data_IF_256382408305
#
_entry.id   IF_256382408305
#
_cell.length_a   1.000
_cell.length_b   1.000
_cell.length_c   1.000
_cell.angle_alpha   90.00
_cell.angle_beta   90.00
_cell.angle_gamma   90.00
#
_symmetry.space_group_name_H-M   'P 1'
#
loop_
_entity.id
_entity.type
_entity.pdbx_description
1 polymer ?
#
# COMPACT_ATOMS: atom_id res chain seq x y z
N UNK A 1 -6.81 -21.98 -7.94
CA UNK A 1 -7.64 -21.94 -8.81
C UNK A 1 -8.74 -21.38 -8.69
N UNK A 2 -9.59 -21.31 -7.45
CA UNK A 2 -10.69 -20.39 -7.34
C UNK A 2 -10.50 -18.83 -8.04
N UNK A 3 -9.56 -18.29 -7.62
CA UNK A 3 -8.92 -16.81 -7.73
C UNK A 3 -9.56 -16.34 -9.46
N UNK A 4 -8.19 -17.28 -10.09
CA UNK A 4 -8.42 -16.67 -11.74
C UNK A 4 -9.90 -17.01 -12.04
N UNK A 5 -10.58 -17.87 -11.87
CA UNK A 5 -11.83 -18.12 -12.35
C UNK A 5 -12.88 -16.64 -11.90
N UNK A 6 -12.72 -16.00 -10.92
CA UNK A 6 -13.64 -14.53 -10.63
C UNK A 6 -13.20 -13.73 -11.52
N UNK A 7 -11.82 -13.46 -12.19
CA UNK A 7 -11.44 -12.33 -13.08
C UNK A 7 -11.57 -12.60 -14.19
N UNK A 8 -11.95 -14.00 -15.02
CA UNK A 8 -12.32 -14.33 -16.07
C UNK A 8 -14.29 -13.60 -15.93
N UNK A 9 -14.95 -12.92 -15.20
CA UNK A 9 -15.62 -12.55 -15.33
C UNK A 9 -15.56 -11.35 -16.25
N UNK A 10 -16.32 -10.94 -16.90
CA UNK A 10 -16.06 -9.04 -17.43
C UNK A 10 -16.19 -8.17 -16.24
N UNK A 11 -14.93 -7.58 -16.22
CA UNK A 11 -14.93 -6.28 -14.58
C UNK A 11 -15.24 -5.32 -15.53
N UNK A 12 -16.22 -4.60 -14.89
CA UNK A 12 -17.01 -3.35 -15.12
C UNK A 12 -16.22 -2.22 -14.88
N UNK A 13 -16.86 -1.24 -16.22
CA UNK A 13 -15.82 0.35 -15.21
C UNK A 13 -15.61 0.75 -13.82
N UNK A 14 -16.32 0.53 -13.27
CA UNK A 14 -17.08 1.25 -12.10
C UNK A 14 -16.18 0.18 -11.25
N UNK A 15 -16.03 -1.15 -11.17
CA UNK A 15 -15.22 -1.81 -10.26
C UNK A 15 -14.01 -1.43 -10.28
N UNK A 16 -13.17 -1.22 -12.20
CA UNK A 16 -12.26 -1.09 -12.22
C UNK A 16 -11.63 0.30 -11.28
N UNK A 17 -12.41 1.09 -11.68
CA UNK A 17 -12.04 2.23 -11.01
C UNK A 17 -12.34 2.37 -9.42
N UNK A 18 -13.33 1.57 -8.96
CA UNK A 18 -13.28 1.47 -7.38
C UNK A 18 -11.68 0.58 -6.90
N UNK A 19 -11.49 -0.12 -7.40
CA UNK A 19 -10.27 -1.18 -7.34
C UNK A 19 -9.03 0.40 -7.21
N UNK A 20 -8.99 0.78 -8.26
CA UNK A 20 -7.73 1.96 -8.77
C UNK A 20 -7.79 2.75 -7.82
N UNK A 21 -9.05 4.03 -7.20
CA UNK A 21 -8.93 4.06 -5.85
C UNK A 21 -8.54 3.89 -4.53
N UNK A 22 -8.14 2.55 -4.94
CA UNK A 22 -7.95 1.96 -3.23
C UNK A 22 -6.68 1.97 -3.17
N UNK A 23 -5.38 2.46 -4.42
CA UNK A 23 -4.07 2.99 -4.53
C UNK A 23 -3.82 4.55 -4.42
N UNK A 24 -4.96 4.92 -5.62
CA UNK A 24 -5.24 6.66 -5.41
C UNK A 24 -5.20 6.86 -4.10
N UNK A 25 -6.18 6.32 -3.19
CA UNK A 25 -6.16 7.19 -1.51
C UNK A 25 -4.31 7.06 -0.77
N UNK A 26 -4.19 6.10 -0.78
CA UNK A 26 -2.52 6.44 -0.31
C UNK A 26 -1.56 7.31 -1.09
N UNK A 27 -1.87 7.79 -2.27
CA UNK A 27 -1.02 8.79 -3.09
C UNK A 27 -1.54 10.01 -2.09
N UNK A 28 -2.96 10.15 -2.62
CA UNK A 28 -3.10 11.50 -1.79
C UNK A 28 -2.76 11.68 -0.34
N UNK A 29 -2.85 10.65 0.15
CA UNK A 29 -2.63 10.32 1.95
C UNK A 29 -1.01 10.98 1.76
N UNK A 30 -0.25 10.75 1.28
CA UNK A 30 1.38 11.09 0.85
C UNK A 30 1.30 12.42 0.53
N UNK A 31 0.66 13.20 -0.31
CA UNK A 31 0.83 14.33 -0.43
C UNK A 31 0.29 15.43 0.22
N UNK A 32 -1.01 14.83 0.89
CA UNK A 32 -1.94 15.61 1.97
C UNK A 32 -1.39 15.57 3.39
N UNK A 33 -0.47 14.28 3.50
CA UNK A 33 -0.38 13.95 4.97
C UNK A 33 0.97 13.86 5.53
N UNK A 34 2.04 15.08 4.65
CA UNK A 34 3.13 15.84 5.47
C UNK A 34 3.51 14.81 7.03
N UNK A 35 4.99 14.59 7.22
CA UNK A 35 5.12 12.80 7.09
C UNK A 35 4.86 12.15 7.93
N UNK A 36 3.72 11.85 8.63
CA UNK A 36 3.21 11.12 9.33
C UNK A 36 3.22 9.62 8.81
N UNK A 37 4.15 8.74 9.22
CA UNK A 37 3.98 7.06 8.76
C UNK A 37 2.13 6.50 8.67
N UNK A 38 1.54 7.36 9.91
CA UNK A 38 0.23 6.37 10.22
C UNK A 38 -1.03 7.19 8.87
N UNK A 39 -1.08 8.30 8.46
CA UNK A 39 -1.85 8.48 7.40
C UNK A 39 -2.08 7.66 6.44
N UNK A 40 -1.76 7.46 5.63
CA UNK A 40 -1.73 6.49 4.63
C UNK A 40 -1.98 5.21 5.04
N UNK A 41 -1.85 4.21 5.74
CA UNK A 41 -2.41 3.15 6.54
C UNK A 41 -3.96 3.75 6.61
N UNK A 42 -4.14 4.42 7.64
CA UNK A 42 -5.72 5.01 7.55
C UNK A 42 -6.57 5.01 6.87
N UNK A 43 -6.24 6.16 5.55
CA UNK A 43 -6.45 6.25 4.46
C UNK A 43 -7.04 5.18 3.83
N UNK A 44 -5.90 3.92 3.37
CA UNK A 44 -6.55 2.40 2.77
C UNK A 44 -7.17 1.55 4.03
N UNK A 45 -7.73 1.70 5.34
CA UNK A 45 -7.54 0.49 5.55
C UNK A 45 -9.63 1.40 5.64
N UNK A 46 -10.10 2.87 5.90
CA UNK A 46 -10.98 3.23 5.85
C UNK A 46 -11.35 2.82 4.40
N UNK A 47 -10.73 3.37 3.12
CA UNK A 47 -11.14 2.95 2.36
C UNK A 47 -11.37 1.07 2.12
N UNK A 48 -10.76 0.08 2.49
CA UNK A 48 -11.47 -0.82 3.03
C UNK A 48 -12.46 -1.53 3.20
N UNK A 49 -12.40 -0.56 4.30
CA UNK A 49 -13.68 -1.22 5.02
C UNK A 49 -14.88 -0.61 4.51
N UNK A 50 -14.98 0.09 3.76
CA UNK A 50 -15.93 1.05 2.17
C UNK A 50 -16.00 -0.05 1.47
N UNK A 51 -15.21 -0.80 1.14
CA UNK A 51 -15.15 -1.98 -0.14
C UNK A 51 -15.76 -2.98 0.52
N UNK A 52 -15.38 -3.11 1.47
CA UNK A 52 -14.92 -4.94 2.39
C UNK A 52 -16.47 -5.84 1.51
N UNK A 53 -17.56 -5.42 1.03
CA UNK A 53 -18.94 -5.79 0.69
C UNK A 53 -18.89 -5.80 -1.04
N UNK A 54 -17.79 -5.18 -1.53
CA UNK A 54 -17.71 -5.14 -3.09
C UNK A 54 -17.14 -6.34 -3.55
N UNK A 55 -17.29 -6.33 -5.18
CA UNK A 55 -16.49 -7.75 -5.97
C UNK A 55 -15.19 -7.86 -5.13
N UNK A 56 -15.35 -9.31 -5.23
CA UNK A 56 -14.01 -9.98 -5.23
C UNK A 56 -12.17 -9.10 -6.00
N UNK A 57 -12.74 -8.45 -7.26
CA UNK A 57 -11.55 -7.72 -7.53
C UNK A 57 -11.30 -6.62 -6.60
N UNK A 58 -12.60 -5.72 -6.52
CA UNK A 58 -12.23 -4.63 -5.65
C UNK A 58 -11.51 -4.80 -4.36
N UNK A 59 -12.26 -5.98 -3.81
CA UNK A 59 -11.72 -6.51 -2.23
C UNK A 59 -10.62 -6.77 -2.20
N UNK A 60 -9.86 -7.61 -3.36
CA UNK A 60 -8.63 -8.30 -3.43
C UNK A 60 -7.74 -6.80 -3.20
N UNK A 61 -7.58 -5.62 -4.72
CA UNK A 61 -7.12 -4.62 -4.85
C UNK A 61 -7.11 -3.78 -3.61
N UNK A 62 -7.86 -3.47 -3.00
CA UNK A 62 -7.86 -3.29 -1.41
C UNK A 62 -7.15 -3.78 -0.43
N UNK A 63 -7.38 -4.89 -0.13
CA UNK A 63 -6.20 -6.19 0.95
C UNK A 63 -4.94 -6.04 0.46
N UNK A 64 -4.57 -5.47 -1.21
CA UNK A 64 -3.17 -5.45 -1.45
C UNK A 64 -2.79 -4.00 -0.88
N UNK A 65 -3.36 -3.15 -1.23
CA UNK A 65 -3.16 -1.82 -1.05
C UNK A 65 -2.71 -2.17 0.61
N UNK A 66 -3.62 -2.31 1.39
CA UNK A 66 -4.17 -1.97 2.71
C UNK A 66 -2.63 -2.89 3.54
N UNK A 67 -2.17 -4.24 2.90
CA UNK A 67 -0.94 -4.75 3.48
C UNK A 67 0.21 -4.19 2.66
N UNK A 68 0.16 -3.65 1.81
CA UNK A 68 1.20 -2.90 1.58
C UNK A 68 1.45 -1.67 2.73
N UNK A 69 0.15 -1.32 2.94
CA UNK A 69 0.62 0.38 3.83
C UNK A 69 1.13 -0.08 5.33
N UNK A 70 0.04 -1.12 5.77
CA UNK A 70 0.80 -1.63 6.58
C UNK A 70 2.11 -1.98 6.90
N UNK A 71 3.16 -2.55 5.81
CA UNK A 71 4.16 -2.81 5.71
C UNK A 71 5.31 -1.72 6.03
N UNK A 72 4.67 -0.43 5.05
CA UNK A 72 5.41 0.70 4.67
C UNK A 72 5.23 1.75 5.90
N UNK A 73 4.38 1.20 6.96
CA UNK A 73 4.11 2.14 8.25
C UNK A 73 5.21 1.09 9.29
N UNK A 74 5.52 0.27 9.50
CA UNK A 74 6.57 -0.55 9.91
C UNK A 74 8.50 0.01 9.51
N UNK A 75 8.58 0.52 8.48
CA UNK A 75 9.79 1.10 7.69
C UNK A 75 9.80 2.50 8.40
N UNK A 76 8.71 3.14 7.57
CA UNK A 76 8.90 4.34 8.20
C UNK A 76 8.84 4.57 9.29
N UNK A 77 8.11 3.86 10.27
CA UNK A 77 7.73 4.78 11.82
C UNK A 77 8.99 4.22 12.33
N UNK A 78 9.94 3.16 11.97
CA UNK A 78 11.11 3.16 13.03
C UNK A 78 12.03 3.80 12.69
N UNK A 79 12.56 4.23 11.13
CA UNK A 79 13.28 5.64 10.59
C UNK A 79 12.57 7.04 11.66
N UNK A 80 11.37 6.94 11.46
CA UNK A 80 10.80 8.13 12.10
C UNK A 80 11.17 8.33 13.73
N UNK A 81 11.13 7.52 14.45
CA UNK A 81 11.44 7.51 15.64
C UNK A 81 12.53 7.23 16.08
N UNK A 82 13.48 6.57 15.02
CA UNK A 82 14.98 7.35 15.12
C UNK A 82 15.64 8.50 15.11
N UNK A 83 14.94 8.89 14.04
CA UNK A 83 15.35 10.42 13.79
C UNK A 83 14.48 11.17 14.63
N UNK A 84 13.47 11.09 15.32
CA UNK A 84 13.36 11.53 16.29
C UNK A 84 14.45 11.71 18.05
N UNK A 85 14.74 10.28 18.14
CA UNK A 85 15.92 10.23 19.53
C UNK A 85 16.76 11.02 19.00
N UNK A 86 17.44 11.36 17.73
CA UNK A 86 18.67 11.83 17.57
C UNK A 86 18.36 13.66 17.61
N UNK A 87 17.44 13.96 17.24
CA UNK A 87 17.01 15.56 17.19
C UNK A 87 16.34 15.62 18.91
N UNK A 88 16.03 14.58 19.89
CA UNK A 88 16.08 14.85 20.86
C UNK A 88 17.52 14.91 21.77
N UNK A 89 18.59 14.10 21.27
CA UNK A 89 19.36 14.18 21.75
C UNK A 89 20.06 12.81 22.35
N UNK A 90 18.86 11.71 22.30
CA UNK A 90 19.30 10.67 23.18
C UNK A 90 19.50 9.58 22.01
N UNK A 91 20.32 9.82 21.43
CA UNK A 91 21.01 8.80 20.07
C UNK A 91 22.20 9.82 19.46
N UNK A 92 23.04 9.04 19.10
CA UNK A 92 23.75 9.55 17.95
C UNK A 92 24.02 9.13 16.61
N UNK A 93 24.53 10.13 15.89
CA UNK A 93 24.28 9.68 14.38
C UNK A 93 24.95 8.53 14.13
N UNK A 94 25.15 7.36 13.56
CA UNK A 94 25.74 6.36 13.26
C UNK A 94 25.70 5.60 11.81
N UNK A 95 26.73 5.07 11.24
CA UNK A 95 26.52 4.43 9.73
C UNK A 95 25.44 4.01 9.97
N UNK A 96 24.90 2.90 11.03
CA UNK A 96 23.55 2.41 11.21
C UNK A 96 22.39 3.27 10.79
N UNK A 97 22.19 4.48 11.05
CA UNK A 97 21.29 5.09 10.82
C UNK A 97 21.26 5.52 9.43
N UNK A 98 22.44 6.11 8.57
CA UNK A 98 22.67 6.40 7.28
C UNK A 98 21.97 5.68 6.32
N UNK A 99 22.82 4.23 6.38
CA UNK A 99 22.25 3.24 5.69
C UNK A 99 20.94 2.71 5.80
N UNK A 100 20.18 2.02 6.65
CA UNK A 100 18.73 2.79 7.36
C UNK A 100 17.96 3.55 6.58
N UNK A 101 18.05 4.99 7.06
CA UNK A 101 17.61 5.77 6.03
C UNK A 101 17.72 5.78 4.39
N UNK A 102 18.60 5.61 4.19
CA UNK A 102 19.09 5.10 2.50
C UNK A 102 18.20 4.05 2.26
N UNK A 103 18.02 3.35 2.91
CA UNK A 103 17.45 1.51 2.69
C UNK A 103 15.82 1.96 2.93
N UNK A 104 14.90 2.96 3.42
CA UNK A 104 13.96 3.57 3.68
C UNK A 104 13.39 4.32 2.62
N UNK A 105 14.31 5.01 1.82
CA UNK A 105 13.64 5.86 0.95
C UNK A 105 13.83 5.18 -0.39
N UNK A 106 14.47 4.26 -0.33
CA UNK A 106 14.33 3.59 -1.30
C UNK A 106 13.14 2.81 -1.62
N UNK A 107 13.19 2.01 -0.39
CA UNK A 107 12.13 0.97 -0.09
C UNK A 107 10.61 2.08 -0.30
N UNK A 108 10.78 3.03 0.09
CA UNK A 108 9.66 4.64 -0.24
C UNK A 108 9.56 4.84 -1.88
N UNK A 109 10.57 5.00 -2.58
CA UNK A 109 10.32 5.20 -4.04
C UNK A 109 9.65 3.37 -4.89
N UNK A 110 10.06 2.69 -4.11
CA UNK A 110 9.68 1.36 -5.07
C UNK A 110 8.20 1.61 -4.71
N UNK A 111 7.72 1.68 -3.31
CA UNK A 111 6.69 1.35 -3.21
C UNK A 111 5.61 2.27 -3.85
N UNK A 112 5.93 3.61 -3.99
CA UNK A 112 5.39 4.67 -5.00
C UNK A 112 5.01 4.26 -6.21
N UNK A 113 6.29 4.21 -6.74
CA UNK A 113 6.17 3.35 -8.42
C UNK A 113 5.64 2.83 -8.46
N UNK A 114 5.26 1.62 -7.89
CA UNK A 114 4.72 0.16 -7.89
C UNK A 114 3.19 0.95 -7.53
N UNK A 115 2.90 1.33 -6.56
CA UNK A 115 1.48 1.92 -6.19
C UNK A 115 0.79 2.72 -7.47
N UNK A 116 1.57 3.79 -8.18
CA UNK A 116 1.19 4.01 -9.23
C UNK A 116 1.24 3.47 -10.42
N UNK A 117 2.07 2.33 -10.94
CA UNK A 117 1.76 1.80 -11.65
C UNK A 117 0.61 0.91 -11.79
N UNK A 118 0.38 -0.02 -10.39
CA UNK A 118 -0.68 -0.69 -10.21
C UNK A 118 -2.44 0.41 -10.19
N UNK A 119 -2.20 1.40 -9.84
CA UNK A 119 -3.32 2.38 -9.86
C UNK A 119 -4.01 2.29 -11.36
N UNK A 120 -2.79 2.64 -12.41
CA UNK A 120 -2.77 2.75 -13.40
C UNK A 120 -3.80 1.21 -14.54
N UNK A 121 -2.73 0.29 -14.07
CA UNK A 121 -3.21 -1.01 -14.49
C UNK A 121 -4.71 -1.43 -14.05
N UNK A 122 -5.13 -1.39 -13.03
CA UNK A 122 -6.04 -1.85 -12.20
C UNK A 122 -7.52 -0.91 -13.00
N UNK A 123 -7.26 0.52 -13.26
CA UNK A 123 -8.24 1.33 -14.05
C UNK A 123 -8.66 1.01 -15.57
N UNK A 124 -7.65 0.16 -15.72
CA UNK A 124 -7.65 -0.63 -16.98
C UNK A 124 -8.11 -2.04 -17.25
N UNK A 125 -8.83 -2.52 -15.88
CA UNK A 125 -9.59 -3.80 -15.56
C UNK A 125 -8.16 -4.56 -15.52
N UNK A 126 -7.06 -4.97 -15.29
CA UNK A 126 -6.14 -5.89 -15.51
C UNK A 126 -5.52 -6.05 -13.60
N UNK A 127 -5.60 -6.67 -13.74
CA UNK A 127 -5.24 -7.41 -12.38
C UNK A 127 -3.90 -7.39 -11.84
N UNK A 128 -2.95 -6.97 -11.08
CA UNK A 128 -1.66 -6.76 -10.92
C UNK A 128 -1.49 -7.40 -9.72
N UNK A 129 -0.87 -8.24 -9.33
CA UNK A 129 -0.33 -8.88 -8.29
C UNK A 129 1.66 -8.55 -7.79
N UNK A 130 1.65 -8.13 -6.66
CA UNK A 130 2.67 -7.88 -6.34
C UNK A 130 3.64 -9.01 -5.92
N UNK A 131 4.52 -9.38 -5.88
CA UNK A 131 5.29 -10.82 -5.77
C UNK A 131 5.36 -11.10 -3.85
N UNK A 132 5.22 -10.26 -2.97
CA UNK A 132 5.51 -10.31 -1.71
C UNK A 132 3.91 -9.86 -1.34
N UNK A 133 3.28 -8.99 -1.67
CA UNK A 133 1.83 -9.15 -1.05
C UNK A 133 0.32 -9.63 -1.45
N UNK A 134 0.86 -9.92 -3.10
CA UNK A 134 0.62 -10.79 -3.69
C UNK A 134 -0.20 -11.91 -2.87
N UNK A 135 0.99 -12.43 -2.69
CA UNK A 135 0.22 -13.85 -1.67
C UNK A 135 0.05 -13.83 -0.25
N UNK A 136 0.12 -12.67 0.27
CA UNK A 136 -0.55 -12.56 1.31
C UNK A 136 -2.06 -12.47 1.23
N UNK A 137 -2.04 -11.46 0.14
CA UNK A 137 -3.47 -11.42 -0.30
C UNK A 137 -4.38 -12.15 -0.83
N UNK A 138 -3.78 -13.10 -1.31
CA UNK A 138 -4.80 -14.43 -1.58
C UNK A 138 -5.20 -14.92 -0.34
N UNK A 139 -4.12 -15.27 0.95
CA UNK A 139 -5.08 -16.02 1.78
C UNK A 139 -5.81 -15.03 2.64
N UNK A 140 -5.38 -13.53 3.08
CA UNK A 140 -6.75 -12.71 3.52
C UNK A 140 -7.56 -12.71 3.20
N UNK A 141 -7.57 -12.33 1.14
CA UNK A 141 -9.02 -12.11 0.65
C UNK A 141 -9.35 -13.57 -0.07
N UNK A 142 -10.56 -14.06 0.43
CA UNK A 142 -11.27 -15.50 -0.04
C UNK A 142 -11.94 -14.95 -0.38
N UNK A 143 -12.39 -15.52 -1.55
CA UNK A 143 -13.47 -15.53 -2.09
C UNK A 143 -15.04 -15.81 -1.85
#
# INVERSE_FOLDING_TARGET
MKSQTIFLNKITEEEAEKASNSYLMSLIAVIAGLPLPIINLIATLIFYMGNRKGSYFVRWHCTQALVSQASFLVVNSYGFWWTVSLILGDSEMTNSYIAYMITAVLFNMVEFIATIYTAIETRKGRHVEWWFYGTLTNQLCKS
#
